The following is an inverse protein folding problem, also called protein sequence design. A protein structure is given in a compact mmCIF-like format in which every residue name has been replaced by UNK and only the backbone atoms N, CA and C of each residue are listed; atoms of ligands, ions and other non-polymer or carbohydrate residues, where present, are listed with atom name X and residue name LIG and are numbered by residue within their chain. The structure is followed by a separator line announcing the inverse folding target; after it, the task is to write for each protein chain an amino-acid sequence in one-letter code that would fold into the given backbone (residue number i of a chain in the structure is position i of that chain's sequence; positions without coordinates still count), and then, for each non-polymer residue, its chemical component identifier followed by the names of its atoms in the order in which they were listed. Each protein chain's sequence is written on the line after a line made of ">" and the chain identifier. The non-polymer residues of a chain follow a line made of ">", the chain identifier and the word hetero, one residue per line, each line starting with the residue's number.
data_IF_610099197655
#
_entry.id   IF_610099197655
#
_cell.length_a   1.000
_cell.length_b   1.000
_cell.length_c   1.000
_cell.angle_alpha   90.00
_cell.angle_beta   90.00
_cell.angle_gamma   90.00
#
_symmetry.space_group_name_H-M   'P 1'
#
loop_
_entity.id
_entity.type
_entity.pdbx_description
1 polymer ?
#
# COMPACT_ATOMS: atom_id res chain seq x y z
N UNK A 1 24.13 11.91 7.52
CA UNK A 1 23.68 12.25 6.40
C UNK A 1 23.10 10.43 6.01
N UNK A 2 21.86 10.35 6.40
CA UNK A 2 21.08 9.10 6.61
C UNK A 2 19.40 8.91 6.39
N UNK A 3 19.25 10.08 7.38
CA UNK A 3 17.47 10.31 7.25
C UNK A 3 16.64 10.51 5.95
N UNK A 4 17.39 11.39 4.96
CA UNK A 4 16.97 11.48 3.48
C UNK A 4 17.08 10.18 2.67
N UNK A 5 17.31 8.82 3.32
CA UNK A 5 17.33 8.02 2.40
C UNK A 5 16.71 6.88 2.97
N UNK A 6 16.57 7.23 4.55
CA UNK A 6 15.09 6.13 5.70
C UNK A 6 13.72 6.89 5.23
N UNK A 7 14.15 8.57 4.86
CA UNK A 7 13.31 8.71 4.66
C UNK A 7 12.56 8.52 3.31
N UNK A 8 12.59 8.55 2.49
CA UNK A 8 12.95 8.16 0.75
C UNK A 8 12.14 6.64 0.77
N UNK A 9 13.19 5.89 1.50
CA UNK A 9 12.26 4.04 1.65
C UNK A 9 10.84 4.50 2.44
N UNK A 10 10.75 5.16 3.80
CA UNK A 10 9.57 5.30 3.98
C UNK A 10 8.30 5.27 3.41
N UNK A 11 8.65 6.47 2.65
CA UNK A 11 7.34 7.05 1.28
C UNK A 11 7.18 6.03 0.51
N UNK A 12 8.62 5.47 -0.14
CA UNK A 12 8.13 4.02 -0.94
C UNK A 12 7.55 2.77 -0.13
N UNK A 13 7.99 2.77 0.85
CA UNK A 13 7.35 1.55 1.17
C UNK A 13 5.84 1.80 2.01
N UNK A 14 5.41 2.79 2.29
CA UNK A 14 4.17 3.63 2.69
C UNK A 14 3.11 3.81 1.43
N UNK A 15 4.04 4.10 0.33
CA UNK A 15 2.75 4.85 -0.85
C UNK A 15 3.00 3.12 -1.48
N UNK A 16 3.52 2.13 -1.30
CA UNK A 16 3.34 1.03 -2.17
C UNK A 16 2.54 0.26 -1.64
N UNK A 17 2.70 -0.13 -0.06
CA UNK A 17 2.08 -1.22 1.05
C UNK A 17 0.15 -0.08 1.01
N UNK A 18 0.25 1.31 0.60
CA UNK A 18 -1.53 1.58 0.90
C UNK A 18 -1.91 1.80 -0.84
N UNK A 19 -1.00 1.80 -1.82
CA UNK A 19 -1.37 1.06 -3.26
C UNK A 19 -1.34 -0.40 -3.24
N UNK A 20 -1.16 -1.16 -2.50
CA UNK A 20 -1.19 -2.93 -2.64
C UNK A 20 -2.26 -2.66 -1.75
N UNK A 21 -2.16 -2.28 -0.50
CA UNK A 21 -4.03 -2.90 0.65
C UNK A 21 -5.17 -1.76 -0.51
N UNK A 22 -5.20 -0.81 -1.00
CA UNK A 22 -6.16 -0.20 -2.13
C UNK A 22 -6.32 -1.49 -3.32
N UNK A 23 -5.35 -2.15 -3.51
CA UNK A 23 -5.45 -3.04 -4.76
C UNK A 23 -6.14 -4.46 -4.11
N UNK A 24 -5.78 -4.85 -3.04
CA UNK A 24 -6.28 -5.89 -2.53
C UNK A 24 -7.22 -5.69 -2.18
N UNK A 25 -8.08 -4.29 -1.20
CA UNK A 25 -9.29 -4.23 -0.71
C UNK A 25 -9.90 -3.60 -1.63
N UNK A 26 -9.68 -3.15 -2.90
CA UNK A 26 -10.25 -2.85 -4.45
C UNK A 26 -10.10 -4.29 -5.10
N UNK A 27 -9.67 -4.72 -5.42
CA UNK A 27 -10.00 -5.83 -6.53
C UNK A 27 -10.61 -7.46 -5.46
N UNK A 28 -10.56 -7.33 -4.09
CA UNK A 28 -11.11 -8.28 -3.19
C UNK A 28 -11.84 -7.48 -2.12
N UNK A 29 -13.06 -6.78 -2.70
CA UNK A 29 -14.59 -6.81 -2.13
C UNK A 29 -15.61 -6.85 -2.92
N UNK A 30 -15.20 -6.90 -4.63
CA UNK A 30 -16.81 -7.02 -5.59
C UNK A 30 -16.89 -8.54 -5.29
N UNK A 31 -16.55 -9.34 -5.04
CA UNK A 31 -16.45 -10.53 -4.64
C UNK A 31 -16.87 -11.26 -3.27
N UNK A 32 -16.57 -10.29 -1.89
CA UNK A 32 -17.29 -10.86 -0.77
C UNK A 32 -18.38 -9.80 -0.59
N UNK A 33 -19.26 -9.59 -1.76
CA UNK A 33 -20.48 -9.36 -1.42
C UNK A 33 -22.06 -10.03 -1.88
N UNK A 34 -21.60 -11.21 -1.95
CA UNK A 34 -21.79 -12.52 -2.56
C UNK A 34 -21.98 -13.79 -2.31
N UNK A 35 -21.92 -13.98 -0.79
CA UNK A 35 -21.95 -14.64 0.25
C UNK A 35 -23.01 -14.29 0.84
#
# INVERSE_FOLDING_TARGET
>A
MHAAWHFWYAAILGGESGLREVGLCGIHPLTQRYV
#
